data_IF_887750931178
#
_entry.id   IF_887750931178
#
_cell.length_a   1.000
_cell.length_b   1.000
_cell.length_c   1.000
_cell.angle_alpha   90.00
_cell.angle_beta   90.00
_cell.angle_gamma   90.00
#
_symmetry.space_group_name_H-M   'P 1'
#
loop_
_entity.id
_entity.type
_entity.pdbx_description
1 polymer ?
#
# COMPACT_ATOMS: atom_id res chain seq x y z
N UNK A 1 12.52 40.71 -5.59
CA UNK A 1 13.10 40.42 -4.08
C UNK A 1 11.85 39.95 -3.02
N UNK A 2 10.71 40.38 -3.67
CA UNK A 2 9.71 40.67 -2.50
C UNK A 2 8.97 38.84 -2.96
N UNK A 3 9.36 37.75 -4.01
CA UNK A 3 8.84 36.86 -4.31
C UNK A 3 9.37 35.49 -3.13
N UNK A 4 10.97 35.80 -2.56
CA UNK A 4 11.29 34.82 -1.67
C UNK A 4 10.54 34.90 -0.12
N UNK A 5 10.44 36.44 -0.51
CA UNK A 5 9.79 36.98 0.83
C UNK A 5 8.47 36.55 1.32
N UNK A 6 7.49 36.35 0.13
CA UNK A 6 6.51 36.15 0.50
C UNK A 6 6.35 34.22 -0.11
N UNK A 7 7.22 33.50 -0.41
CA UNK A 7 7.01 32.60 -0.25
C UNK A 7 7.69 31.64 1.02
N UNK A 8 8.65 32.80 1.48
CA UNK A 8 8.74 32.00 2.94
C UNK A 8 7.88 32.39 3.89
N UNK A 9 7.09 33.29 3.50
CA UNK A 9 5.54 33.82 4.63
C UNK A 9 4.56 32.79 4.35
N UNK A 10 4.44 31.84 2.97
CA UNK A 10 3.53 31.09 2.55
C UNK A 10 3.83 29.20 3.41
N UNK A 11 4.69 29.20 2.80
CA UNK A 11 5.51 27.90 3.97
C UNK A 11 5.76 28.17 4.97
N UNK A 12 5.90 29.37 5.63
CA UNK A 12 5.47 29.57 7.21
C UNK A 12 4.25 29.04 8.11
N UNK A 13 3.43 30.20 7.34
CA UNK A 13 1.69 29.90 7.45
C UNK A 13 1.65 28.51 7.27
N UNK A 14 1.63 27.62 5.94
CA UNK A 14 1.36 26.20 5.78
C UNK A 14 2.16 25.53 6.72
N UNK A 15 2.88 25.79 7.15
CA UNK A 15 3.76 24.85 8.28
C UNK A 15 2.80 24.77 9.92
N UNK A 16 2.95 26.10 9.86
CA UNK A 16 1.90 26.79 11.47
C UNK A 16 0.49 25.99 11.27
N UNK A 17 -0.38 25.95 9.98
CA UNK A 17 -1.63 25.23 9.51
C UNK A 17 -1.53 24.21 9.97
N UNK A 18 -0.25 23.65 9.42
CA UNK A 18 0.02 21.59 9.50
C UNK A 18 0.39 21.36 10.83
N UNK A 19 0.91 22.37 11.78
CA UNK A 19 1.03 22.00 12.93
C UNK A 19 -0.28 22.14 13.89
N UNK A 20 -0.85 23.15 13.87
CA UNK A 20 -1.92 23.25 14.77
C UNK A 20 -3.03 21.61 13.96
N UNK A 21 -3.56 21.53 12.96
CA UNK A 21 -3.82 20.12 12.73
C UNK A 21 -3.81 18.92 13.28
N UNK A 22 -2.14 18.54 13.05
CA UNK A 22 -1.30 17.68 13.91
C UNK A 22 -1.59 17.77 15.47
N UNK A 23 -1.53 18.88 16.01
CA UNK A 23 -1.84 19.38 17.47
C UNK A 23 -3.38 18.74 17.78
N UNK A 24 -4.43 19.38 16.83
CA UNK A 24 -6.17 19.07 17.10
C UNK A 24 -6.17 17.85 16.97
N UNK A 25 -5.55 17.14 15.85
CA UNK A 25 -5.89 15.29 15.61
C UNK A 25 -5.02 14.61 16.82
N UNK A 26 -3.87 15.10 17.29
CA UNK A 26 -2.69 14.50 18.74
C UNK A 26 -3.98 14.72 19.64
N UNK A 27 -4.32 15.58 19.93
CA UNK A 27 -5.65 16.60 21.37
C UNK A 27 -6.86 15.37 21.25
N UNK A 28 -7.34 15.21 19.82
CA UNK A 28 -8.38 14.11 19.91
C UNK A 28 -8.38 12.85 20.41
N UNK A 29 -6.85 12.33 20.85
CA UNK A 29 -6.70 11.21 20.98
C UNK A 29 -6.19 11.55 22.56
N UNK A 30 -5.59 12.01 22.59
CA UNK A 30 -4.57 12.11 23.54
C UNK A 30 -5.37 12.88 25.02
N UNK A 31 -6.72 13.76 25.15
CA UNK A 31 -7.35 13.97 25.63
C UNK A 31 -8.65 13.62 26.46
N UNK A 32 -9.13 12.36 25.59
CA UNK A 32 -10.14 11.66 25.34
C UNK A 32 -9.47 10.07 26.25
N UNK A 33 -9.98 10.25 27.40
CA UNK A 33 -9.58 8.74 28.28
C UNK A 33 -10.49 7.84 27.97
N UNK A 34 -11.27 8.07 27.39
CA UNK A 34 -12.36 6.58 26.84
C UNK A 34 -11.32 6.18 25.26
N UNK A 35 -10.64 7.14 24.40
CA UNK A 35 -9.92 6.96 23.46
C UNK A 35 -8.52 5.81 23.89
N UNK A 36 -8.24 6.96 24.90
CA UNK A 36 -6.53 6.30 25.08
C UNK A 36 -6.70 4.80 26.05
N UNK A 37 -7.80 4.66 26.44
CA UNK A 37 -8.32 3.26 27.35
C UNK A 37 -8.91 2.30 26.03
N UNK A 38 -8.97 2.71 24.87
CA UNK A 38 -9.47 1.72 24.18
C UNK A 38 -8.60 1.62 23.27
N UNK A 39 -7.17 2.51 22.73
CA UNK A 39 -5.72 2.15 22.08
C UNK A 39 -5.03 1.36 23.36
N UNK A 40 -5.11 1.53 24.89
CA UNK A 40 -4.51 0.70 26.06
C UNK A 40 -4.99 -0.65 25.37
N UNK A 41 -6.76 -0.90 25.34
CA UNK A 41 -7.08 -2.42 25.71
C UNK A 41 -6.38 -3.09 23.89
N UNK A 42 -6.55 -2.03 22.80
CA UNK A 42 -5.68 -2.46 21.78
C UNK A 42 -4.58 -3.22 21.51
N UNK A 43 -3.50 -2.61 22.63
CA UNK A 43 -1.91 -2.79 22.81
C UNK A 43 -2.09 -4.43 23.82
N UNK A 44 -3.36 -4.44 24.22
CA UNK A 44 -3.39 -5.57 25.06
C UNK A 44 -3.14 -7.43 24.37
N UNK A 45 -3.77 -7.62 23.74
CA UNK A 45 -3.35 -8.45 22.35
C UNK A 45 -2.01 -8.57 21.92
N UNK A 46 -1.58 -7.47 21.87
CA UNK A 46 -0.45 -7.90 20.84
C UNK A 46 1.10 -8.31 21.95
N UNK A 47 0.79 -7.59 23.60
CA UNK A 47 1.27 -7.38 24.28
C UNK A 47 1.61 -9.52 25.06
N UNK A 48 0.23 -9.40 25.39
CA UNK A 48 0.07 -10.53 25.41
C UNK A 48 -0.44 -11.86 24.74
N UNK A 49 -0.35 -11.40 23.55
CA UNK A 49 -0.49 -12.32 22.13
C UNK A 49 1.40 -12.90 22.23
N UNK A 50 2.16 -11.49 22.30
CA UNK A 50 3.35 -11.78 22.05
C UNK A 50 4.14 -12.66 23.16
N UNK A 51 3.45 -12.68 24.05
CA UNK A 51 4.68 -13.17 25.56
C UNK A 51 3.67 -14.06 25.66
N UNK A 52 1.99 -14.76 25.24
CA UNK A 52 1.74 -16.18 25.51
C UNK A 52 1.76 -17.19 24.32
N UNK A 53 1.42 -16.54 23.63
CA UNK A 53 1.80 -17.49 22.04
C UNK A 53 2.99 -17.62 21.58
N UNK A 54 3.93 -17.00 21.73
CA UNK A 54 5.25 -16.85 21.33
C UNK A 54 5.82 -18.38 20.89
N UNK A 55 5.89 -19.24 21.98
CA UNK A 55 6.41 -20.26 22.41
C UNK A 55 5.41 -21.69 22.10
N UNK A 56 4.10 -21.13 22.56
CA UNK A 56 2.85 -22.56 22.21
C UNK A 56 2.53 -22.69 21.02
N UNK A 57 1.97 -21.97 20.16
CA UNK A 57 1.27 -22.21 18.92
C UNK A 57 2.34 -22.51 17.73
N UNK A 58 3.61 -22.35 18.06
CA UNK A 58 5.04 -23.04 17.20
C UNK A 58 4.70 -24.33 16.72
N UNK A 59 3.98 -25.22 17.37
CA UNK A 59 3.61 -26.69 17.25
C UNK A 59 2.04 -27.01 16.72
N UNK A 60 1.37 -26.19 16.95
CA UNK A 60 0.30 -26.20 16.21
C UNK A 60 -0.29 -25.65 14.57
N UNK A 61 0.56 -24.28 14.73
CA UNK A 61 0.47 -23.80 13.18
C UNK A 61 0.61 -25.34 12.20
N UNK A 62 -0.78 -24.55 11.63
CA UNK A 62 -0.73 -25.54 10.13
C UNK A 62 0.56 -25.50 9.36
N UNK A 63 1.65 -26.55 8.65
CA UNK A 63 2.75 -26.94 7.91
C UNK A 63 2.62 -25.95 6.79
N UNK A 64 1.31 -24.90 6.52
CA UNK A 64 1.05 -24.04 5.45
C UNK A 64 1.31 -22.64 5.94
N UNK A 65 1.59 -22.75 7.34
CA UNK A 65 2.20 -21.19 8.03
C UNK A 65 3.48 -21.31 7.99
N UNK A 66 4.11 -22.09 7.65
CA UNK A 66 5.79 -21.67 7.96
C UNK A 66 6.29 -22.19 9.38
N UNK A 67 7.52 -23.14 9.71
CA UNK A 67 7.43 -23.15 10.98
C UNK A 67 8.50 -22.17 11.69
N UNK A 68 8.60 -22.65 12.86
CA UNK A 68 9.58 -21.23 13.73
C UNK A 68 10.81 -20.81 13.43
N UNK A 69 11.29 -21.51 12.18
CA UNK A 69 12.59 -21.32 11.74
C UNK A 69 12.55 -20.19 10.27
N UNK A 70 11.42 -19.91 9.62
CA UNK A 70 10.83 -19.27 8.67
C UNK A 70 10.99 -17.94 8.68
N UNK A 71 10.18 -17.37 10.26
CA UNK A 71 10.01 -16.20 10.57
C UNK A 71 11.13 -15.15 11.55
N UNK A 72 11.80 -16.11 12.10
CA UNK A 72 13.10 -15.94 12.94
C UNK A 72 13.74 -14.95 12.02
N UNK A 73 14.16 -13.15 12.65
CA UNK A 73 15.38 -12.70 12.33
C UNK A 73 16.63 -13.44 12.36
N UNK A 74 17.71 -13.31 10.86
CA UNK A 74 18.65 -14.25 10.88
C UNK A 74 19.68 -13.63 12.19
N UNK A 75 20.01 -12.67 12.90
CA UNK A 75 20.25 -12.15 13.99
C UNK A 75 19.36 -11.18 14.88
N UNK A 76 19.32 -11.75 16.46
CA UNK A 76 18.88 -10.24 16.78
C UNK A 76 19.51 -9.76 17.38
N UNK A 77 20.39 -8.42 17.05
CA UNK A 77 20.96 -7.70 17.74
C UNK A 77 20.28 -6.48 18.12
N UNK A 78 20.72 -5.64 18.92
CA UNK A 78 20.47 -4.23 19.80
C UNK A 78 20.86 -3.11 18.09
N UNK A 79 21.53 -3.63 17.77
CA UNK A 79 21.73 -2.64 16.18
C UNK A 79 21.19 -2.83 15.04
N UNK A 80 20.22 -4.13 14.92
CA UNK A 80 19.64 -4.22 13.96
C UNK A 80 17.78 -3.71 14.32
N UNK A 81 17.84 -3.66 15.59
CA UNK A 81 16.75 -3.03 16.50
C UNK A 81 16.51 -1.54 16.00
N UNK A 82 17.30 -0.68 16.44
CA UNK A 82 17.76 0.11 16.38
C UNK A 82 17.71 0.40 14.95
N UNK A 83 18.05 0.19 14.01
CA UNK A 83 18.39 0.42 12.66
C UNK A 83 16.89 0.10 12.23
N UNK A 84 16.44 -0.76 12.33
CA UNK A 84 14.82 -1.22 12.13
C UNK A 84 13.71 0.30 12.31
N UNK A 85 14.12 0.73 13.79
CA UNK A 85 13.53 2.02 13.91
C UNK A 85 13.55 3.14 13.44
N UNK A 86 14.77 3.36 12.79
CA UNK A 86 15.64 4.33 11.62
C UNK A 86 15.06 4.11 10.49
N UNK A 87 14.58 2.64 10.06
CA UNK A 87 14.20 2.72 9.00
C UNK A 87 12.56 3.20 9.10
N UNK A 88 12.46 2.41 9.84
CA UNK A 88 10.51 2.86 10.25
C UNK A 88 10.56 4.61 10.03
N UNK A 89 10.89 5.14 11.03
CA UNK A 89 10.69 6.85 10.75
C UNK A 89 11.48 7.58 9.92
N UNK A 90 11.98 7.00 8.61
CA UNK A 90 12.61 7.39 7.77
C UNK A 90 11.47 7.02 6.48
N UNK A 91 11.16 5.98 6.63
CA UNK A 91 9.96 5.42 5.76
C UNK A 91 9.11 6.21 5.60
N UNK A 92 8.48 6.38 7.30
CA UNK A 92 7.31 6.97 7.65
C UNK A 92 7.20 8.53 6.74
N UNK A 93 8.40 9.32 7.31
CA UNK A 93 8.43 10.41 6.59
C UNK A 93 8.20 10.57 5.31
N UNK A 94 8.98 9.58 4.67
CA UNK A 94 9.31 9.84 3.47
C UNK A 94 7.61 9.44 2.65
N UNK A 95 7.00 8.36 3.35
CA UNK A 95 5.11 8.10 2.89
C UNK A 95 4.62 8.87 3.15
N UNK A 96 4.36 9.59 4.16
CA UNK A 96 3.82 10.38 4.92
C UNK A 96 3.81 12.09 4.08
N UNK A 97 5.21 12.17 3.41
CA UNK A 97 5.34 13.43 2.45
C UNK A 97 5.16 13.12 1.14
N UNK A 98 5.15 11.86 0.07
CA UNK A 98 4.65 11.41 -1.04
C UNK A 98 3.38 10.48 -0.95
N UNK A 99 2.54 10.46 0.36
CA UNK A 99 1.73 9.88 -0.17
C UNK A 99 1.11 8.30 -0.80
N UNK A 100 2.95 7.72 -0.75
CA UNK A 100 2.58 6.33 -1.42
C UNK A 100 2.72 5.43 -0.35
N UNK A 101 2.32 4.46 -0.25
CA UNK A 101 1.77 3.59 0.54
C UNK A 101 2.91 2.39 1.21
N UNK A 102 4.35 3.37 1.33
CA UNK A 102 5.98 2.84 2.39
C UNK A 102 6.31 1.91 1.70
N UNK A 103 5.69 0.49 1.75
CA UNK A 103 6.42 -0.57 1.45
C UNK A 103 7.31 -1.07 0.59
N UNK A 104 7.23 -0.20 -0.67
CA UNK A 104 8.66 -0.29 -1.65
C UNK A 104 10.06 0.51 -1.51
N UNK A 105 9.52 1.33 0.32
CA UNK A 105 11.19 1.61 0.60
C UNK A 105 11.02 0.78 1.79
N UNK A 106 10.07 0.17 2.93
CA UNK A 106 10.47 -0.67 3.51
C UNK A 106 10.95 -2.25 3.56
N UNK A 107 10.69 -2.87 2.85
CA UNK A 107 11.31 -3.78 2.90
C UNK A 107 12.72 -4.10 2.42
N UNK A 108 12.80 -3.52 0.63
CA UNK A 108 14.62 -3.24 0.52
C UNK A 108 15.19 -2.91 1.56
N UNK A 109 14.85 -1.52 2.22
CA UNK A 109 15.70 -1.37 3.43
C UNK A 109 16.00 -2.11 4.64
N UNK A 110 15.34 -3.15 4.96
CA UNK A 110 15.20 -4.23 5.90
C UNK A 110 16.10 -5.07 5.57
N UNK A 111 15.74 -5.31 4.48
CA UNK A 111 16.61 -6.55 3.47
C UNK A 111 18.22 -5.99 3.18
N UNK A 112 18.30 -4.71 3.23
CA UNK A 112 19.84 -4.21 3.32
C UNK A 112 20.26 -3.98 4.58
N UNK A 113 19.62 -3.81 5.73
CA UNK A 113 19.78 -4.51 6.70
C UNK A 113 20.11 -5.35 7.37
N UNK A 114 19.84 -6.46 6.56
CA UNK A 114 19.96 -7.93 6.69
C UNK A 114 19.34 -8.60 6.87
N UNK A 115 18.05 -8.50 7.63
CA UNK A 115 16.57 -9.07 7.36
C UNK A 115 16.38 -9.77 6.48
N UNK A 116 15.56 -11.20 6.32
CA UNK A 116 15.22 -11.94 5.37
C UNK A 116 14.54 -11.58 4.83
N UNK A 117 14.13 -11.87 3.32
CA UNK A 117 13.60 -11.06 2.86
C UNK A 117 12.10 -11.50 2.88
N UNK A 118 11.76 -12.53 3.12
CA UNK A 118 10.07 -13.40 3.61
C UNK A 118 10.15 -12.55 5.03
N UNK A 119 10.53 -12.20 5.65
CA UNK A 119 10.36 -11.97 7.23
C UNK A 119 9.73 -9.95 6.91
N UNK A 120 10.27 -9.43 6.18
CA UNK A 120 10.49 -8.07 5.29
C UNK A 120 9.52 -7.84 5.07
N UNK A 121 9.14 -8.65 3.67
CA UNK A 121 7.80 -8.46 3.13
C UNK A 121 6.22 -9.51 4.22
N UNK A 122 6.62 -9.68 4.99
CA UNK A 122 5.31 -9.93 5.69
C UNK A 122 5.17 -8.98 6.86
N UNK A 123 6.01 -8.39 7.13
CA UNK A 123 6.09 -7.28 8.72
C UNK A 123 5.81 -6.23 7.52
N UNK A 124 6.08 -5.91 6.57
CA UNK A 124 5.65 -4.65 5.65
C UNK A 124 3.82 -4.92 5.48
N UNK A 125 3.48 -5.96 4.79
CA UNK A 125 2.27 -6.12 4.68
C UNK A 125 1.18 -5.63 5.74
N UNK A 126 1.67 -6.38 7.07
CA UNK A 126 1.43 -5.76 8.28
C UNK A 126 1.24 -4.43 8.45
N UNK A 127 1.65 -3.67 8.19
CA UNK A 127 1.95 -2.32 8.89
C UNK A 127 1.02 -1.46 7.54
N UNK A 128 0.92 -2.12 6.48
CA UNK A 128 0.44 -1.23 4.88
C UNK A 128 -1.26 -1.81 5.60
N UNK A 129 -1.45 -2.83 6.22
CA UNK A 129 -2.81 -3.51 6.76
C UNK A 129 -2.78 -2.57 7.75
N UNK A 130 -2.74 -2.24 8.70
CA UNK A 130 -2.87 -1.45 9.87
C UNK A 130 -3.24 0.00 9.06
N UNK A 131 -2.91 0.98 7.91
CA UNK A 131 -3.12 1.50 7.50
C UNK A 131 -4.23 2.01 6.72
N UNK A 132 -4.10 0.67 6.16
CA UNK A 132 -5.57 0.43 5.08
C UNK A 132 -6.64 0.08 5.41
N UNK A 133 -6.51 -0.54 6.62
CA UNK A 133 -8.16 0.36 8.01
C UNK A 133 -8.05 1.54 7.90
N UNK A 134 -7.34 2.66 8.44
CA UNK A 134 -7.84 3.67 8.80
C UNK A 134 -8.12 4.37 7.31
N UNK A 135 -7.42 4.50 6.34
CA UNK A 135 -8.03 4.94 5.15
C UNK A 135 -9.56 4.66 4.88
N UNK A 136 -9.54 3.24 4.97
CA UNK A 136 -10.54 2.52 4.47
C UNK A 136 -12.17 3.04 5.29
N UNK A 137 -11.70 3.59 6.21
CA UNK A 137 -13.10 3.78 7.08
C UNK A 137 -13.01 5.38 6.92
N UNK A 138 -12.03 6.17 6.68
CA UNK A 138 -12.13 7.60 6.73
C UNK A 138 -13.12 7.76 5.52
N UNK A 139 -12.64 6.83 4.13
CA UNK A 139 -13.13 6.96 2.82
C UNK A 139 -14.25 6.28 2.91
N UNK A 140 -14.89 5.48 3.14
CA UNK A 140 -16.49 4.85 3.58
C UNK A 140 -16.81 6.45 4.08
N UNK A 141 -16.22 6.58 5.22
CA UNK A 141 -17.55 7.85 6.15
C UNK A 141 -17.61 8.95 4.91
N UNK A 142 -16.70 9.08 3.54
CA UNK A 142 -16.94 10.22 2.62
C UNK A 142 -17.74 10.10 1.55
N UNK A 143 -18.56 8.41 1.48
CA UNK A 143 -18.92 7.88 0.49
C UNK A 143 -18.21 7.33 -0.89
N UNK A 144 -16.96 7.67 -0.89
CA UNK A 144 -16.07 7.05 -1.91
C UNK A 144 -15.56 5.47 -1.84
N UNK A 145 -16.15 4.31 -1.59
CA UNK A 145 -16.14 3.22 -1.24
C UNK A 145 -17.40 2.11 -1.61
N UNK A 146 -17.27 2.05 -3.26
CA UNK A 146 -18.09 1.43 -3.64
C UNK A 146 -18.03 -0.53 -3.29
N UNK A 147 -18.80 -0.98 -2.20
CA UNK A 147 -18.24 -2.48 -1.65
C UNK A 147 -18.69 -2.96 -2.84
N UNK A 148 -19.71 -3.60 -3.69
CA UNK A 148 -19.41 -4.69 -4.48
C UNK A 148 -17.83 -4.77 -5.17
N UNK A 149 -17.60 -3.62 -5.68
CA UNK A 149 -16.36 -3.71 -6.55
C UNK A 149 -15.19 -4.35 -5.65
N UNK A 150 -14.97 -4.30 -4.33
CA UNK A 150 -14.19 -4.23 -3.49
C UNK A 150 -14.38 -5.90 -2.78
N UNK A 151 -15.28 -6.26 -2.75
CA UNK A 151 -15.59 -7.99 -2.61
C UNK A 151 -15.25 -8.35 -3.43
N UNK A 152 -15.74 -8.22 -4.92
CA UNK A 152 -15.00 -8.92 -5.92
C UNK A 152 -13.45 -8.79 -6.47
N UNK A 153 -12.69 -7.38 -6.09
CA UNK A 153 -11.56 -7.72 -6.24
C UNK A 153 -10.64 -8.48 -4.86
N UNK A 154 -11.58 -8.27 -3.70
CA UNK A 154 -10.98 -9.23 -2.43
C UNK A 154 -10.93 -10.65 -3.24
N UNK A 155 -12.12 -11.57 -3.43
CA UNK A 155 -11.81 -12.83 -4.11
C UNK A 155 -10.63 -13.10 -5.00
N UNK A 156 -10.25 -12.13 -5.88
CA UNK A 156 -8.72 -12.24 -6.81
C UNK A 156 -7.45 -11.76 -5.82
N UNK A 157 -7.73 -10.74 -4.89
CA UNK A 157 -6.67 -10.78 -4.43
C UNK A 157 -5.99 -12.04 -3.12
N UNK A 158 -7.12 -12.42 -2.25
CA UNK A 158 -6.78 -13.75 -1.61
C UNK A 158 -5.95 -14.59 -2.68
N UNK A 159 -6.59 -15.26 -3.62
CA UNK A 159 -6.08 -16.01 -4.31
C UNK A 159 -4.45 -15.75 -4.99
N UNK A 160 -4.49 -14.48 -5.11
CA UNK A 160 -2.89 -14.16 -5.79
C UNK A 160 -1.84 -14.33 -4.37
N UNK A 161 -2.86 -13.35 -3.31
CA UNK A 161 -1.78 -13.57 -1.78
C UNK A 161 -1.35 -14.47 -1.64
N UNK A 162 -2.87 -15.62 -1.71
CA UNK A 162 -1.80 -16.84 -1.05
C UNK A 162 -1.19 -17.42 -1.86
N UNK A 163 -1.05 -17.44 -2.76
CA UNK A 163 -0.21 -18.07 -4.57
C UNK A 163 1.22 -17.61 -4.04
N UNK A 164 0.97 -16.37 -3.96
CA UNK A 164 1.91 -15.23 -3.88
C UNK A 164 3.41 -15.69 -2.38
N UNK A 165 2.95 -16.09 -1.53
CA UNK A 165 3.43 -16.33 0.16
C UNK A 165 3.90 -17.82 -0.54
N UNK A 166 2.31 -18.28 -1.04
CA UNK A 166 3.09 -19.93 -1.14
C UNK A 166 4.48 -20.14 -1.95
N UNK A 167 4.24 -18.92 -3.06
CA UNK A 167 5.87 -19.09 -4.19
C UNK A 167 7.09 -18.77 -3.13
N UNK A 168 7.15 -17.49 -2.44
CA UNK A 168 8.09 -17.77 -1.60
C UNK A 168 8.41 -18.28 -0.58
N UNK A 169 7.80 -19.08 0.06
CA UNK A 169 8.04 -20.04 1.07
C UNK A 169 8.56 -21.37 0.40
N UNK A 170 7.81 -21.70 -0.97
CA UNK A 170 8.47 -22.73 -1.67
C UNK A 170 10.09 -22.32 -2.21
N UNK A 171 10.45 -21.08 -2.64
CA UNK A 171 11.58 -20.48 -3.03
C UNK A 171 12.55 -20.44 -1.72
N UNK A 172 12.19 -19.91 -0.41
CA UNK A 172 12.86 -20.38 0.80
C UNK A 172 12.91 -21.57 1.45
N UNK A 173 12.39 -22.25 1.47
CA UNK A 173 12.70 -24.10 1.74
C UNK A 173 13.79 -24.68 0.50
N UNK A 174 13.55 -24.33 -0.59
CA UNK A 174 14.50 -24.59 -1.34
C UNK A 174 16.28 -24.12 -1.24
N UNK A 175 15.85 -22.32 -1.00
CA UNK A 175 16.96 -22.26 -0.60
C UNK A 175 17.04 -20.58 -0.04
N UNK A 176 17.01 -19.95 1.17
CA UNK A 176 17.25 -18.56 1.67
C UNK A 176 17.44 -17.90 0.49
N UNK A 177 18.73 -17.81 0.13
CA UNK A 177 19.31 -16.95 -1.10
C UNK A 177 18.80 -16.43 -2.18
N UNK A 178 18.23 -17.74 -2.68
CA UNK A 178 17.05 -17.65 -4.06
C UNK A 178 15.97 -17.02 -3.82
N UNK A 179 15.41 -16.98 -2.35
CA UNK A 179 14.09 -16.31 -2.09
C UNK A 179 14.63 -15.01 -2.25
N UNK A 180 15.59 -14.59 -0.98
CA UNK A 180 15.98 -13.41 -1.22
C UNK A 180 16.72 -12.52 -2.11
N UNK A 181 17.19 -13.31 -3.06
CA UNK A 181 17.74 -12.72 -4.36
C UNK A 181 16.27 -12.76 -5.74
N UNK A 182 15.48 -13.40 -5.38
CA UNK A 182 13.94 -12.83 -6.30
C UNK A 182 13.54 -12.49 -5.84
N UNK A 183 12.92 -11.98 -4.29
CA UNK A 183 12.35 -10.66 -3.90
C UNK A 183 13.10 -9.79 -4.48
N UNK A 184 14.51 -9.59 -4.66
CA UNK A 184 15.08 -8.30 -4.59
C UNK A 184 15.11 -7.67 -6.16
N UNK A 185 15.24 -9.21 -6.86
CA UNK A 185 15.15 -9.14 -8.55
C UNK A 185 13.51 -8.31 -9.03
N UNK A 186 12.45 -8.47 -8.22
CA UNK A 186 11.65 -8.37 -8.58
C UNK A 186 10.98 -7.29 -7.95
N UNK A 187 11.62 -7.31 -7.32
CA UNK A 187 11.14 -5.65 -6.35
C UNK A 187 12.43 -4.13 -7.57
N UNK A 188 13.76 -4.78 -7.49
CA UNK A 188 14.78 -3.96 -8.08
C UNK A 188 13.86 -3.93 -9.78
N UNK A 189 13.21 -4.72 -10.50
CA UNK A 189 12.73 -4.84 -12.03
C UNK A 189 11.00 -3.30 -12.05
N UNK A 190 10.73 -3.98 -10.78
CA UNK A 190 9.69 -3.16 -10.82
C UNK A 190 9.61 -1.46 -10.30
N UNK A 191 10.69 -1.32 -9.80
CA UNK A 191 10.85 0.01 -8.55
C UNK A 191 11.66 0.48 -10.00
N UNK A 192 12.50 0.04 -10.64
CA UNK A 192 13.00 0.66 -11.72
C UNK A 192 11.85 1.26 -13.23
N UNK A 193 11.41 -0.23 -13.18
CA UNK A 193 9.76 0.43 -14.46
C UNK A 193 9.16 1.37 -13.86
N UNK A 194 8.45 1.15 -12.54
CA UNK A 194 8.44 2.85 -12.25
C UNK A 194 8.95 3.49 -12.15
N UNK A 195 10.48 3.80 -11.60
CA UNK A 195 10.63 5.05 -11.37
C UNK A 195 11.34 5.47 -13.40
N UNK A 196 11.17 4.98 -13.88
CA UNK A 196 11.37 4.96 -15.27
C UNK A 196 10.61 5.69 -15.79
N UNK A 197 8.85 4.96 -15.69
CA UNK A 197 7.49 5.29 -16.12
C UNK A 197 7.36 7.30 -15.86
N UNK A 198 7.71 6.90 -14.63
CA UNK A 198 7.39 8.12 -13.66
C UNK A 198 7.99 9.39 -14.16
N UNK A 199 9.54 9.06 -14.98
CA UNK A 199 10.40 10.02 -14.86
C UNK A 199 10.09 10.47 -16.23
N UNK A 200 9.48 9.30 -17.28
CA UNK A 200 8.79 9.72 -18.84
C UNK A 200 7.68 11.01 -18.33
N UNK A 201 6.57 10.40 -17.82
CA UNK A 201 5.34 10.96 -17.94
C UNK A 201 5.78 12.37 -17.34
N UNK A 202 6.11 12.70 -16.04
CA UNK A 202 6.90 14.03 -15.51
C UNK A 202 7.42 14.77 -16.75
N UNK A 203 8.73 14.60 -17.53
CA UNK A 203 9.41 15.20 -18.78
C UNK A 203 8.43 15.04 -19.93
N UNK A 204 7.53 14.73 -20.39
CA UNK A 204 6.22 14.45 -20.93
C UNK A 204 5.05 15.68 -20.37
N UNK A 205 4.74 15.67 -19.26
CA UNK A 205 3.88 16.53 -18.88
C UNK A 205 4.75 18.16 -18.65
N UNK A 206 6.17 18.07 -18.40
CA UNK A 206 6.76 19.43 -18.39
C UNK A 206 6.59 20.11 -19.74
N UNK A 207 6.64 19.47 -21.08
CA UNK A 207 6.81 19.60 -22.36
C UNK A 207 5.22 20.03 -22.97
N UNK A 208 4.34 19.65 -22.18
CA UNK A 208 2.93 19.94 -22.74
C UNK A 208 2.86 21.70 -22.33
N UNK A 209 2.41 22.20 -23.59
CA UNK A 209 1.71 24.03 -23.42
C UNK A 209 0.75 23.86 -22.13
N UNK A 210 1.01 24.77 -21.36
CA UNK A 210 -0.26 24.85 -20.45
C UNK A 210 0.26 24.42 -18.97
N UNK A 211 1.40 23.78 -18.69
CA UNK A 211 1.69 22.62 -17.41
C UNK A 211 1.34 23.89 -15.80
N UNK A 212 1.35 24.95 -16.10
CA UNK A 212 1.55 25.96 -14.73
C UNK A 212 0.54 25.94 -14.31
N UNK A 213 -0.79 25.32 -14.80
CA UNK A 213 -2.17 25.71 -14.21
C UNK A 213 -2.38 24.23 -13.33
N UNK A 214 -1.84 23.03 -13.48
CA UNK A 214 -2.04 21.67 -13.22
C UNK A 214 -1.02 21.51 -12.68
N UNK A 215 -1.67 21.25 -11.41
CA UNK A 215 -0.46 21.16 -10.02
C UNK A 215 -0.21 19.62 -10.10
N UNK A 216 0.31 19.19 -9.29
CA UNK A 216 0.83 17.39 -8.73
C UNK A 216 -0.53 16.68 -8.77
N UNK A 217 -1.55 17.24 -8.63
CA UNK A 217 -3.01 16.38 -8.58
C UNK A 217 -4.10 16.40 -9.71
N UNK A 218 -3.01 17.69 -10.62
CA UNK A 218 -4.43 18.39 -11.80
C UNK A 218 -3.71 17.86 -12.92
N UNK A 219 -3.58 16.22 -13.19
CA UNK A 219 -3.86 15.79 -14.34
C UNK A 219 -4.95 15.18 -15.12
N UNK A 220 -6.04 16.41 -16.22
CA UNK A 220 -7.05 16.13 -16.30
C UNK A 220 -8.04 15.12 -15.83
N UNK A 221 -8.83 15.55 -15.22
CA UNK A 221 -10.05 15.04 -14.47
C UNK A 221 -10.30 13.51 -15.28
N UNK A 222 -9.59 12.38 -14.41
CA UNK A 222 -9.06 11.01 -15.49
C UNK A 222 -10.40 10.65 -15.74
N UNK A 223 -11.38 10.92 -15.22
CA UNK A 223 -13.32 10.34 -15.34
C UNK A 223 -13.88 10.91 -16.23
N UNK A 224 -13.40 11.72 -17.10
CA UNK A 224 -14.54 12.20 -18.12
C UNK A 224 -13.74 11.49 -19.69
N UNK A 225 -12.44 11.68 -19.94
CA UNK A 225 -12.14 10.70 -21.00
C UNK A 225 -11.35 8.98 -20.84
N UNK A 226 -12.19 8.23 -21.06
CA UNK A 226 -11.55 6.77 -20.92
C UNK A 226 -10.41 7.15 -21.73
N UNK A 227 -9.29 6.24 -22.00
CA UNK A 227 -8.16 5.77 -22.84
C UNK A 227 -8.68 4.78 -23.80
N UNK A 228 -8.27 4.25 -24.72
CA UNK A 228 -8.79 3.49 -25.36
C UNK A 228 -8.72 2.14 -24.93
N UNK A 229 -7.94 1.34 -23.76
CA UNK A 229 -7.75 0.04 -23.23
C UNK A 229 -8.65 0.30 -22.25
N UNK A 230 -8.95 0.89 -21.17
CA UNK A 230 -10.30 0.77 -20.61
C UNK A 230 -11.54 0.58 -21.18
N UNK A 231 -11.84 1.08 -22.59
CA UNK A 231 -12.63 1.28 -23.15
C UNK A 231 -13.44 -0.15 -23.61
N UNK A 232 -12.16 -0.93 -23.97
CA UNK A 232 -12.00 -1.63 -24.78
C UNK A 232 -11.90 -3.00 -23.66
N UNK A 233 -11.75 -3.10 -22.18
CA UNK A 233 -12.15 -4.20 -21.68
C UNK A 233 -13.51 -3.68 -20.62
N UNK A 234 -13.91 -2.74 -20.63
CA UNK A 234 -15.79 -2.56 -20.28
C UNK A 234 -16.45 -3.21 -21.22
N UNK A 235 -16.08 -2.83 -22.67
CA UNK A 235 -17.09 -3.05 -23.57
C UNK A 235 -16.95 -4.62 -23.80
N UNK A 236 -16.30 -5.65 -22.62
CA UNK A 236 -16.24 -7.26 -22.82
C UNK A 236 -17.36 -7.78 -21.73
N UNK A 237 -18.51 -7.62 -22.07
CA UNK A 237 -19.82 -8.02 -20.87
C UNK A 237 -19.68 -9.15 -20.51
N UNK A 238 -18.43 -9.77 -19.88
CA UNK A 238 -18.83 -11.07 -19.13
C UNK A 238 -19.34 -11.23 -17.65
N UNK A 239 -20.94 -11.74 -17.89
CA UNK A 239 -21.46 -11.93 -16.69
C UNK A 239 -21.29 -12.57 -15.69
N UNK A 240 -21.41 -12.16 -14.43
CA UNK A 240 -22.01 -10.96 -13.55
C UNK A 240 -21.23 -10.00 -13.58
N UNK A 241 -21.72 -8.84 -14.12
CA UNK A 241 -21.10 -7.47 -14.24
C UNK A 241 -21.53 -6.75 -12.89
N UNK A 242 -20.51 -6.11 -12.15
CA UNK A 242 -20.32 -5.47 -11.14
C UNK A 242 -20.47 -4.42 -11.65
N UNK A 243 -21.65 -3.50 -11.14
CA UNK A 243 -21.84 -1.94 -11.13
C UNK A 243 -21.50 -1.65 -9.95
N UNK A 244 -21.22 -0.06 -10.38
CA UNK A 244 -20.93 1.24 -9.31
C UNK A 244 -21.18 2.46 -10.30
N UNK A 245 -20.37 3.28 -9.57
CA UNK A 245 -20.86 5.28 -9.75
C UNK A 245 -21.94 5.34 -10.33
N UNK A 246 -23.63 4.95 -9.31
CA UNK A 246 -24.66 5.25 -9.81
C UNK A 246 -24.64 7.13 -9.77
N UNK A 247 -23.86 7.39 -8.36
CA UNK A 247 -24.32 8.68 -8.17
C UNK A 247 -23.69 9.53 -8.94
N UNK A 248 -22.87 9.37 -10.15
CA UNK A 248 -21.44 10.34 -10.13
C UNK A 248 -22.05 10.28 -11.78
N UNK A 249 -22.59 9.32 -12.46
CA UNK A 249 -22.77 9.09 -13.93
C UNK A 249 -24.00 8.55 -14.21
N UNK A 250 -24.96 9.66 -15.17
CA UNK A 250 -26.05 8.92 -15.31
C UNK A 250 -26.60 7.84 -16.20
N UNK A 251 -26.78 6.33 -15.24
CA UNK A 251 -26.67 5.45 -15.94
C UNK A 251 -26.06 4.09 -15.01
N UNK A 252 -25.00 4.66 -14.41
CA UNK A 252 -23.55 3.84 -14.04
C UNK A 252 -22.79 3.15 -14.58
N UNK A 253 -21.91 2.90 -14.07
CA UNK A 253 -20.80 2.22 -14.65
C UNK A 253 -20.86 0.62 -14.49
N UNK A 254 -20.34 0.15 -15.52
CA UNK A 254 -20.17 -1.90 -15.38
C UNK A 254 -19.34 -2.10 -15.87
N UNK A 255 -18.37 -3.10 -15.02
CA UNK A 255 -17.41 -3.73 -15.63
C UNK A 255 -17.67 -5.09 -15.01
N UNK A 256 -16.46 -6.29 -15.97
CA UNK A 256 -16.68 -7.77 -16.00
C UNK A 256 -16.57 -7.90 -14.50
N UNK A 257 -16.50 -9.28 -13.57
CA UNK A 257 -16.09 -9.21 -12.80
C UNK A 257 -14.68 -10.21 -13.13
N UNK A 258 -14.49 -10.60 -14.06
CA UNK A 258 -13.21 -11.18 -14.50
C UNK A 258 -12.34 -10.46 -14.56
N UNK A 259 -12.39 -9.28 -14.90
CA UNK A 259 -11.06 -8.39 -15.15
C UNK A 259 -11.08 -7.97 -13.97
N UNK A 260 -11.74 -7.95 -12.59
CA UNK A 260 -11.76 -7.26 -11.79
C UNK A 260 -10.93 -8.32 -10.17
N UNK A 261 -11.54 -9.73 -10.67
CA UNK A 261 -10.47 -11.38 -10.24
C UNK A 261 -9.38 -11.22 -10.61
N UNK A 262 -9.35 -11.06 -12.03
CA UNK A 262 -7.95 -11.05 -12.77
C UNK A 262 -6.93 -10.07 -12.00
N UNK A 263 -7.67 -8.72 -11.78
CA UNK A 263 -6.56 -7.30 -11.23
C UNK A 263 -6.26 -8.04 -9.96
N UNK A 264 -7.19 -8.51 -9.24
CA UNK A 264 -7.35 -8.71 -7.65
C UNK A 264 -6.11 -9.81 -7.40
N UNK A 265 -6.26 -11.10 -8.38
CA UNK A 265 -5.44 -12.00 -8.14
C UNK A 265 -3.87 -11.43 -8.53
N UNK A 266 -3.63 -10.73 -9.99
CA UNK A 266 -2.34 -10.06 -9.75
C UNK A 266 -1.84 -9.13 -8.80
N UNK A 267 -2.79 -7.94 -8.20
CA UNK A 267 -2.06 -7.35 -7.21
C UNK A 267 -1.68 -8.09 -5.88
N UNK A 268 -2.52 -9.17 -5.39
CA UNK A 268 -2.65 -9.80 -4.42
C UNK A 268 -1.34 -11.12 -4.82
N UNK A 269 -0.81 -11.11 -6.03
CA UNK A 269 0.36 -11.80 -6.09
C UNK A 269 1.67 -11.53 -6.28
N UNK A 270 1.39 -9.87 -6.33
CA UNK A 270 2.67 -8.94 -6.34
C UNK A 270 2.38 -8.68 -4.82
N UNK A 271 1.60 -8.66 -4.03
CA UNK A 271 1.73 -7.99 -2.64
C UNK A 271 2.40 -9.39 -1.73
N UNK A 272 1.71 -10.43 -2.07
CA UNK A 272 2.55 -12.09 -1.63
C UNK A 272 4.04 -12.07 -1.39
N UNK A 273 4.62 -11.52 -2.69
CA UNK A 273 5.96 -11.69 -3.60
C UNK A 273 6.64 -10.81 -2.67
N UNK A 274 6.05 -9.04 -2.59
CA UNK A 274 7.33 -8.54 -2.17
C UNK A 274 6.56 -7.97 -1.09
N UNK A 275 5.51 -7.39 -0.67
CA UNK A 275 4.90 -7.20 0.66
C UNK A 275 4.85 -5.51 0.04
N UNK A 276 4.50 -5.10 -0.78
CA UNK A 276 4.20 -3.45 -1.63
C UNK A 276 3.21 -3.26 -1.94
N UNK A 277 2.03 -2.97 -1.17
CA UNK A 277 0.50 -2.88 -0.93
C UNK A 277 0.19 -2.35 -1.64
N UNK A 278 -1.38 -2.91 -2.50
CA UNK A 278 -2.37 -2.41 -3.16
C UNK A 278 -1.31 -1.01 -3.91
N UNK A 279 -1.90 -0.18 -2.70
CA UNK A 279 -1.50 1.13 -3.21
C UNK A 279 -0.71 1.76 -4.37
N UNK A 280 0.60 0.95 -4.63
CA UNK A 280 1.56 1.37 -5.95
C UNK A 280 1.02 0.48 -7.02
N UNK A 281 0.18 -0.63 -7.18
CA UNK A 281 -0.46 -1.33 -8.29
C UNK A 281 -1.71 -1.47 -8.45
N UNK A 282 -2.22 -1.26 -7.31
CA UNK A 282 -4.10 -0.95 -7.57
C UNK A 282 -4.40 0.23 -8.16
N UNK A 283 -4.15 1.10 -8.12
CA UNK A 283 -4.13 2.40 -8.39
C UNK A 283 -3.86 2.63 -9.71
N UNK A 284 -2.98 2.26 -10.29
CA UNK A 284 -2.53 1.99 -11.63
C UNK A 284 -3.82 0.90 -12.60
N UNK A 285 -4.09 0.17 -12.12
CA UNK A 285 -4.70 -0.71 -12.49
C UNK A 285 -6.69 -0.38 -12.51
N UNK A 286 -6.66 0.20 -11.36
CA UNK A 286 -8.09 0.71 -11.20
C UNK A 286 -8.26 1.72 -12.56
N UNK A 287 -7.29 2.82 -12.54
CA UNK A 287 -7.51 4.10 -13.12
C UNK A 287 -7.46 3.58 -15.00
N UNK A 288 -6.13 3.15 -15.00
CA UNK A 288 -5.37 3.10 -16.38
C UNK A 288 -6.11 1.73 -17.04
N UNK A 289 -6.17 0.73 -16.29
CA UNK A 289 -6.42 -0.60 -17.02
C UNK A 289 -7.67 -0.37 -16.59
N UNK A 290 -8.95 -0.68 -15.60
CA UNK A 290 -10.12 -0.38 -15.26
C UNK A 290 -11.32 0.92 -15.65
N UNK A 291 -10.84 2.02 -15.82
CA UNK A 291 -11.31 3.01 -16.14
C UNK A 291 -12.35 3.26 -14.51
N UNK A 292 -11.61 2.69 -13.59
CA UNK A 292 -12.39 3.18 -12.23
C UNK A 292 -11.90 4.12 -11.65
N UNK A 293 -12.46 5.24 -11.44
CA UNK A 293 -11.75 6.57 -10.55
C UNK A 293 -12.52 7.35 -9.52
#
# INVERSE_FOLDING_TARGET
>A
MNFFKHLGEFMMMGARAHAKWELNVSNTILRDKKRLIILGLLTIPVILGGIAFADQIGGALPALLGGKKAYSPAFYSTGIFVVSILIGMGAGLITGCIGAGGGFIIAPAMMSAGVKGILAVGTDLFHIFAKAIMGSVIHRKLGNVSVPLAIVFLIGAIIGATAGGILNRVLYEINPILSDAFITSVYSGMLGFLGIYSMIDFLKARKAPGAADKGAHGGKSEGAEMKNLPKKLQAVKIPPLVKFDFDLVPGGRTISWVFLVASGALVGLAAGIMGVGGGFLTFPIFVYVLGVS
#
